data_IF_480305932890
#
_entry.id   IF_480305932890
#
_cell.length_a   1.000
_cell.length_b   1.000
_cell.length_c   1.000
_cell.angle_alpha   90.00
_cell.angle_beta   90.00
_cell.angle_gamma   90.00
#
_symmetry.space_group_name_H-M   'P 1'
#
loop_
_entity.id
_entity.type
_entity.pdbx_description
1 polymer ?
#
# COMPACT_ATOMS: atom_id res chain seq x y z
N UNK A 1 6.00 -2.74 -10.50
CA UNK A 1 4.70 -3.53 -10.23
C UNK A 1 5.06 -3.68 -8.69
N UNK A 2 6.10 -4.02 -7.71
CA UNK A 2 5.50 -4.57 -6.04
C UNK A 2 5.65 -3.03 -5.88
N UNK A 3 6.22 -1.95 -6.31
CA UNK A 3 6.09 -0.88 -5.74
C UNK A 3 4.47 -0.41 -5.73
N UNK A 4 4.36 -0.41 -6.36
CA UNK A 4 2.92 0.10 -6.58
C UNK A 4 1.75 -0.69 -6.05
N UNK A 5 2.21 -2.18 -6.20
CA UNK A 5 1.27 -2.85 -5.26
C UNK A 5 1.19 -2.79 -4.11
N UNK A 6 2.42 -2.67 -3.56
CA UNK A 6 2.56 -2.24 -1.49
C UNK A 6 1.87 -1.10 -1.24
N UNK A 7 1.71 0.30 -2.24
CA UNK A 7 1.45 1.32 -1.71
C UNK A 7 -0.63 0.88 -1.91
N UNK A 8 -0.57 0.03 -2.83
CA UNK A 8 -2.58 0.41 -3.17
C UNK A 8 -2.76 -0.97 -1.78
N UNK A 9 -1.92 -2.04 -1.88
CA UNK A 9 -2.17 -2.86 -0.28
C UNK A 9 -2.15 -1.91 0.90
N UNK A 10 -1.37 -1.51 1.37
CA UNK A 10 -1.15 -0.17 2.60
C UNK A 10 -2.27 0.80 2.77
N UNK A 11 -2.61 1.10 1.55
CA UNK A 11 -2.97 2.21 1.75
C UNK A 11 -4.59 2.02 1.50
N UNK A 12 -4.54 0.83 1.74
CA UNK A 12 -6.31 0.54 1.39
C UNK A 12 -6.83 -0.52 1.76
N UNK A 13 -5.92 -1.89 2.20
CA UNK A 13 -6.31 -2.90 3.07
C UNK A 13 -7.14 -2.94 3.91
N UNK A 14 -8.05 -3.23 4.47
CA UNK A 14 -8.61 -3.72 5.90
C UNK A 14 -7.58 -4.77 6.56
N UNK A 15 -7.97 -4.98 7.88
CA UNK A 15 -6.90 -6.04 8.83
C UNK A 15 -7.49 -7.52 7.83
N UNK A 16 -8.30 -7.79 7.76
CA UNK A 16 -8.42 -9.50 7.15
C UNK A 16 -7.80 -9.64 5.61
N UNK A 17 -7.70 -8.18 4.75
CA UNK A 17 -6.79 -8.12 3.61
C UNK A 17 -5.19 -8.79 4.29
N UNK A 18 -4.82 -7.79 4.90
CA UNK A 18 -3.55 -7.84 5.68
C UNK A 18 -3.22 -9.32 6.40
N UNK A 19 -4.20 -10.06 7.06
CA UNK A 19 -3.83 -11.33 7.37
C UNK A 19 -3.82 -12.63 6.32
N UNK A 20 -4.50 -12.15 5.29
CA UNK A 20 -4.29 -12.95 3.74
C UNK A 20 -3.26 -12.28 2.80
N UNK A 21 -2.03 -11.54 2.80
CA UNK A 21 -1.55 -11.01 2.16
C UNK A 21 -0.69 -12.03 1.27
N UNK A 22 -0.42 -13.09 1.41
CA UNK A 22 0.13 -14.39 0.59
C UNK A 22 -1.11 -14.76 -0.45
N UNK A 23 -2.00 -14.80 -0.19
CA UNK A 23 -3.07 -14.83 -1.21
C UNK A 23 -3.35 -14.03 -1.84
N UNK A 24 -3.47 -12.69 -2.13
CA UNK A 24 -3.74 -11.54 -2.36
C UNK A 24 -2.15 -11.19 -3.60
N UNK A 25 -1.13 -11.62 -2.89
CA UNK A 25 -0.04 -11.35 -3.69
C UNK A 25 -0.27 -12.55 -5.21
N UNK A 26 -0.18 -13.96 -4.51
CA UNK A 26 -0.89 -15.14 -5.37
C UNK A 26 -1.69 -14.10 -6.30
N UNK A 27 -2.61 -13.80 -6.44
CA UNK A 27 -3.86 -13.50 -7.24
C UNK A 27 -3.02 -12.51 -8.11
N UNK A 28 -2.10 -11.53 -7.42
CA UNK A 28 -1.80 -10.44 -8.25
C UNK A 28 -1.15 -10.98 -9.49
N UNK A 29 0.35 -12.05 -8.75
CA UNK A 29 0.91 -12.96 -9.41
C UNK A 29 0.45 -13.82 -10.93
N UNK A 30 -0.56 -14.41 -10.69
CA UNK A 30 -1.68 -15.17 -11.24
C UNK A 30 -1.99 -14.20 -12.64
N UNK A 31 -2.27 -13.10 -12.08
CA UNK A 31 -2.60 -12.25 -13.10
C UNK A 31 -1.68 -11.02 -13.96
N UNK A 32 -0.82 -11.20 -13.63
CA UNK A 32 0.60 -11.18 -13.98
C UNK A 32 1.24 -11.83 -15.22
N UNK A 33 1.23 -13.10 -14.28
CA UNK A 33 1.64 -14.28 -15.31
C UNK A 33 0.58 -14.64 -16.25
N UNK A 34 -0.76 -14.76 -16.71
CA UNK A 34 -1.52 -14.78 -17.00
C UNK A 34 -1.51 -13.55 -18.75
N UNK A 35 -0.95 -12.32 -18.39
CA UNK A 35 -0.81 -10.93 -18.68
C UNK A 35 0.31 -11.40 -19.76
N UNK A 36 1.95 -11.34 -19.14
CA UNK A 36 2.92 -11.94 -19.51
C UNK A 36 3.10 -13.09 -21.03
N UNK A 37 2.51 -14.18 -20.37
CA UNK A 37 2.50 -15.29 -21.60
C UNK A 37 1.41 -14.99 -22.71
N UNK A 38 0.04 -14.08 -22.64
CA UNK A 38 -0.40 -13.26 -24.00
C UNK A 38 0.88 -12.57 -24.70
N UNK A 39 1.52 -12.09 -24.07
CA UNK A 39 2.29 -11.32 -24.77
C UNK A 39 3.76 -12.35 -25.09
N UNK A 40 3.72 -13.16 -25.33
CA UNK A 40 4.74 -14.66 -25.84
C UNK A 40 5.83 -14.49 -24.89
N UNK A 41 5.41 -14.22 -23.79
CA UNK A 41 7.19 -14.33 -22.59
C UNK A 41 6.68 -15.25 -21.67
N UNK A 42 8.01 -16.31 -21.09
CA UNK A 42 7.87 -17.06 -19.99
C UNK A 42 7.64 -15.96 -18.91
N UNK A 43 6.40 -16.28 -18.02
CA UNK A 43 6.53 -15.70 -16.84
C UNK A 43 7.08 -16.35 -15.81
N UNK A 44 7.27 -17.80 -16.13
CA UNK A 44 8.05 -18.31 -14.41
C UNK A 44 9.35 -17.86 -14.95
N UNK A 45 10.08 -17.22 -15.94
CA UNK A 45 11.56 -17.13 -16.02
C UNK A 45 11.47 -15.55 -16.07
N UNK A 46 10.57 -14.88 -16.39
CA UNK A 46 10.45 -13.62 -16.17
C UNK A 46 10.47 -12.73 -14.90
N UNK A 47 9.59 -13.04 -14.20
CA UNK A 47 8.95 -12.46 -12.97
C UNK A 47 8.53 -13.94 -11.83
N UNK A 48 9.02 -14.90 -11.50
CA UNK A 48 8.51 -16.29 -10.87
C UNK A 48 7.96 -15.03 -9.59
N UNK A 49 6.41 -15.71 -8.55
CA UNK A 49 5.93 -15.44 -7.70
C UNK A 49 6.70 -15.43 -6.69
N UNK A 50 8.23 -16.29 -6.31
CA UNK A 50 9.11 -15.56 -5.38
C UNK A 50 9.83 -14.29 -5.40
N UNK A 51 9.98 -13.93 -7.04
CA UNK A 51 11.01 -12.87 -7.45
C UNK A 51 9.63 -11.68 -6.91
N UNK A 52 8.77 -11.77 -7.08
CA UNK A 52 7.75 -10.84 -6.31
C UNK A 52 7.56 -10.74 -5.03
N UNK A 53 7.83 -11.80 -3.99
CA UNK A 53 7.67 -11.98 -2.44
C UNK A 53 9.02 -11.39 -2.05
N UNK A 54 10.15 -11.38 -2.79
CA UNK A 54 11.64 -11.12 -2.73
C UNK A 54 11.33 -9.58 -2.61
N UNK A 55 10.59 -8.86 -4.22
CA UNK A 55 10.72 -7.26 -3.87
C UNK A 55 9.32 -6.80 -2.61
N UNK A 56 8.93 -7.17 -2.49
CA UNK A 56 7.59 -7.01 -1.62
C UNK A 56 8.49 -6.95 -0.11
N UNK A 57 9.66 -7.71 0.15
CA UNK A 57 10.53 -7.13 0.96
C UNK A 57 10.77 -5.90 1.24
N UNK A 58 11.31 -5.65 0.29
CA UNK A 58 12.67 -4.73 -0.09
C UNK A 58 10.82 -3.33 -0.26
N UNK A 59 9.96 -3.21 -0.86
CA UNK A 59 9.29 -2.26 -1.02
C UNK A 59 7.80 -1.71 -0.26
N UNK A 60 7.92 -3.25 0.46
CA UNK A 60 6.88 -2.52 1.47
C UNK A 60 6.90 -1.70 2.58
N UNK A 61 8.43 -1.10 3.15
CA UNK A 61 8.67 -0.32 3.60
C UNK A 61 8.22 0.97 3.10
N UNK A 62 8.42 1.37 1.84
CA UNK A 62 8.44 2.35 0.52
C UNK A 62 6.33 2.27 0.97
N UNK A 63 5.44 1.03 0.58
CA UNK A 63 4.66 1.09 0.72
C UNK A 63 3.70 1.86 1.57
N UNK A 64 4.30 1.27 3.29
CA UNK A 64 3.65 1.69 4.42
C UNK A 64 4.13 3.24 4.90
N UNK A 65 5.38 3.83 4.25
CA UNK A 65 5.78 4.75 4.54
C UNK A 65 4.21 5.84 3.72
N UNK A 66 4.09 5.51 2.42
CA UNK A 66 2.70 6.21 1.54
C UNK A 66 1.98 6.32 2.27
N UNK A 67 1.24 5.20 2.95
CA UNK A 67 0.10 4.87 3.06
C UNK A 67 -0.32 5.68 4.71
N UNK A 68 0.68 5.83 5.48
CA UNK A 68 0.58 6.63 6.21
C UNK A 68 0.21 8.19 5.77
N UNK A 69 0.73 8.96 5.41
CA UNK A 69 -0.36 9.83 4.06
C UNK A 69 -1.44 9.54 3.64
N UNK A 70 -1.40 8.84 2.92
CA UNK A 70 -3.32 8.41 2.42
C UNK A 70 -4.39 8.33 3.58
N UNK A 71 -3.68 7.34 4.62
CA UNK A 71 -4.61 7.33 5.95
C UNK A 71 -4.85 8.51 6.47
N UNK A 72 -4.11 9.47 6.70
CA UNK A 72 -3.80 10.61 7.03
C UNK A 72 -4.79 11.53 6.80
N UNK A 73 -4.93 11.92 5.30
CA UNK A 73 -6.09 12.18 4.45
C UNK A 73 -7.17 11.85 4.03
N UNK A 74 -7.68 10.29 4.39
CA UNK A 74 -8.18 9.81 4.53
C UNK A 74 -9.60 9.82 5.53
N UNK A 75 -8.87 10.27 6.49
CA UNK A 75 -8.90 10.12 7.96
C UNK A 75 -9.45 11.79 8.76
N UNK A 76 -9.08 12.87 7.12
CA UNK A 76 -8.96 14.21 7.79
C UNK A 76 -10.27 14.77 7.47
N UNK A 77 -11.12 15.95 8.32
CA UNK A 77 -12.76 15.71 8.31
C UNK A 77 -12.63 16.81 6.68
N UNK A 78 -13.97 16.82 6.54
CA UNK A 78 -14.51 17.25 5.10
C UNK A 78 -13.85 18.21 4.69
N UNK A 79 -14.23 19.34 5.82
CA UNK A 79 -14.17 20.82 5.81
C UNK A 79 -13.10 21.20 5.85
N UNK A 80 -11.96 20.66 6.23
CA UNK A 80 -10.53 20.31 6.07
C UNK A 80 -10.10 20.01 4.94
N UNK A 81 -10.89 19.06 3.95
CA UNK A 81 -10.17 18.26 3.38
C UNK A 81 -9.97 19.38 1.56
N UNK A 82 -8.33 19.34 0.96
CA UNK A 82 -8.45 20.20 0.03
C UNK A 82 -8.64 18.93 -1.12
N UNK A 83 -8.60 19.84 -1.95
CA UNK A 83 -8.74 18.90 -3.78
C UNK A 83 -7.56 19.03 -3.92
N UNK A 84 -7.25 18.34 -5.35
CA UNK A 84 -5.86 18.51 -5.62
C UNK A 84 -5.42 19.47 -6.62
N UNK A 85 -6.66 20.16 -6.57
CA UNK A 85 -6.59 22.05 -7.66
C UNK A 85 -6.51 22.73 -6.50
N UNK A 86 -6.64 22.70 -5.01
CA UNK A 86 -6.28 23.45 -4.03
C UNK A 86 -4.59 23.35 -3.43
N UNK A 87 -3.92 22.70 -3.66
CA UNK A 87 -2.77 21.86 -3.49
C UNK A 87 -1.86 22.35 -4.39
N UNK A 88 -1.21 23.38 -3.48
CA UNK A 88 0.50 23.95 -4.01
C UNK A 88 1.67 22.77 -3.83
N UNK A 89 3.00 22.56 -4.72
CA UNK A 89 3.71 22.06 -3.86
C UNK A 89 4.01 22.05 -2.42
N UNK A 90 4.16 23.38 -1.25
CA UNK A 90 4.30 23.56 -0.02
C UNK A 90 3.26 22.80 0.78
N UNK A 91 2.15 22.41 0.41
CA UNK A 91 0.54 21.96 0.94
C UNK A 91 0.68 20.80 1.40
N UNK A 92 1.97 19.85 1.98
CA UNK A 92 2.34 18.72 2.05
C UNK A 92 2.48 18.99 3.95
N UNK A 93 2.98 20.56 3.77
CA UNK A 93 2.90 20.64 5.56
C UNK A 93 2.03 21.06 5.97
N UNK A 94 0.68 21.59 5.02
CA UNK A 94 -0.65 22.02 5.85
C UNK A 94 -1.73 20.66 5.80
N UNK A 95 -1.20 19.80 4.96
CA UNK A 95 -1.85 18.31 5.25
C UNK A 95 -1.55 17.58 6.77
N UNK A 96 -0.46 18.01 6.58
CA UNK A 96 0.42 17.18 8.30
C UNK A 96 -0.75 17.99 9.45
N UNK A 97 -1.14 19.70 9.26
CA UNK A 97 -1.82 20.51 10.52
C UNK A 97 -3.17 20.16 10.32
N UNK A 98 -3.97 19.56 9.38
CA UNK A 98 -5.40 19.39 9.39
C UNK A 98 -5.87 18.47 10.62
N UNK A 99 -6.81 18.91 11.03
CA UNK A 99 -7.73 18.34 11.88
C UNK A 99 -8.40 17.01 10.82
N UNK A 100 -8.25 15.79 12.01
CA UNK A 100 -8.39 14.52 11.28
C UNK A 100 -9.10 13.42 12.55
N UNK A 101 -9.69 12.46 12.51
CA UNK A 101 -9.80 11.25 13.27
C UNK A 101 -9.10 10.65 13.87
N UNK A 102 -8.13 11.14 14.67
CA UNK A 102 -6.99 10.66 15.43
C UNK A 102 -7.01 8.68 15.94
N UNK A 103 -8.56 8.37 16.00
CA UNK A 103 -8.36 7.74 16.84
C UNK A 103 -9.03 6.45 15.56
N UNK A 104 -9.68 6.26 14.55
CA UNK A 104 -9.45 5.90 12.86
C UNK A 104 -8.19 5.51 12.83
N UNK A 105 -7.58 7.04 12.25
CA UNK A 105 -6.03 6.75 11.82
C UNK A 105 -5.39 5.51 13.02
N UNK A 106 -5.13 5.74 14.31
CA UNK A 106 -4.03 5.16 15.17
C UNK A 106 -4.43 3.92 15.00
N UNK A 107 -6.16 3.40 14.85
CA UNK A 107 -6.43 1.97 14.44
C UNK A 107 -5.80 1.45 13.50
N UNK A 108 -5.72 1.78 12.01
CA UNK A 108 -5.18 1.79 10.83
C UNK A 108 -3.82 1.62 10.73
N UNK A 109 -3.13 2.57 11.54
CA UNK A 109 -1.64 2.70 11.01
C UNK A 109 -1.07 1.84 11.99
N UNK A 110 -2.12 0.93 13.19
CA UNK A 110 -1.50 0.03 14.24
C UNK A 110 -1.78 -1.41 13.91
N UNK A 111 -3.00 -1.75 13.11
CA UNK A 111 -2.93 -2.78 12.15
C UNK A 111 -2.04 -3.38 10.77
N UNK A 112 -1.28 -2.44 10.38
CA UNK A 112 -0.35 -1.93 9.66
C UNK A 112 0.73 -2.49 10.23
N UNK A 113 1.42 -1.64 10.93
CA UNK A 113 2.25 -2.15 12.11
C UNK A 113 2.47 -4.09 12.80
N UNK A 114 1.38 -3.68 13.35
CA UNK A 114 1.18 -5.18 13.51
C UNK A 114 1.64 -6.39 12.42
N UNK A 115 1.36 -5.74 11.39
CA UNK A 115 1.33 -6.90 10.09
C UNK A 115 2.50 -6.93 9.94
N UNK A 116 3.48 -5.50 9.58
CA UNK A 116 4.55 -5.62 9.26
C UNK A 116 5.48 -6.20 10.33
N UNK A 117 5.31 -6.65 11.24
CA UNK A 117 5.84 -6.84 12.26
C UNK A 117 5.93 -8.56 12.55
N UNK A 118 4.57 -9.27 12.32
CA UNK A 118 4.08 -9.95 12.07
C UNK A 118 4.80 -11.43 11.07
N UNK A 119 5.27 -10.40 10.15
CA UNK A 119 5.58 -10.93 8.78
C UNK A 119 7.19 -10.79 8.72
N UNK A 120 7.87 -10.35 9.69
CA UNK A 120 9.26 -9.35 9.81
C UNK A 120 9.74 -9.14 8.44
N UNK A 121 8.73 -7.81 8.25
CA UNK A 121 8.97 -6.89 7.44
C UNK A 121 9.56 -5.37 7.72
N UNK A 122 10.13 -5.03 9.18
CA UNK A 122 10.44 -4.08 10.05
C UNK A 122 12.15 -4.28 9.85
#
# INVERSE_FOLDING_TARGET
>A
PCCDLSYCIYSGASKDVLKNLDYYLQIYHDSLSETLKQFGCDSQELYPLQALKDDWKVFCKMGFTSSIMVWKVKFTYEDELKTFEDLKDDDLDKIFHSGYDKDAFNKSIKDLVYHLNENDFL
#
